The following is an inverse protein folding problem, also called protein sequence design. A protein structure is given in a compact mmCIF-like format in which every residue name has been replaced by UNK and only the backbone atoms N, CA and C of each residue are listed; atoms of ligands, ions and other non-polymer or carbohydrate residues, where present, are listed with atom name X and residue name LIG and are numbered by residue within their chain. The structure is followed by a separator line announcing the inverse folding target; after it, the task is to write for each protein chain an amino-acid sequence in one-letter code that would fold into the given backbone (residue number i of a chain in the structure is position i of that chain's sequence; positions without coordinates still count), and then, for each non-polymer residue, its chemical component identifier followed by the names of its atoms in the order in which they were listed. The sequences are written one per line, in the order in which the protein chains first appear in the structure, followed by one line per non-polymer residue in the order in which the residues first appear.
data_IF_885113129604
#
_entry.id   IF_885113129604
#
_cell.length_a   1.000
_cell.length_b   1.000
_cell.length_c   1.000
_cell.angle_alpha   90.00
_cell.angle_beta   90.00
_cell.angle_gamma   90.00
#
_symmetry.space_group_name_H-M   'P 1'
#
loop_
_entity.id
_entity.type
_entity.pdbx_description
1 polymer ?
#
# COMPACT_ATOMS: atom_id res chain seq x y z
N UNK A 1 5.64 30.79 55.55
CA UNK A 1 4.40 29.81 56.28
C UNK A 1 3.25 30.25 55.48
N UNK A 2 2.59 28.92 54.90
CA UNK A 2 1.20 28.53 54.56
C UNK A 2 0.79 28.97 53.07
N UNK A 3 0.29 27.77 52.56
CA UNK A 3 -0.83 27.39 51.96
C UNK A 3 -0.95 28.06 50.70
N UNK A 4 -0.97 27.11 49.68
CA UNK A 4 -1.72 25.81 49.16
C UNK A 4 -2.57 26.20 47.93
N UNK A 5 -2.61 25.04 47.07
CA UNK A 5 -3.05 25.23 45.72
C UNK A 5 -5.15 25.70 45.63
N UNK A 6 -4.67 26.38 44.25
CA UNK A 6 -6.68 26.90 43.98
C UNK A 6 -6.96 25.52 43.04
N UNK A 7 -7.64 24.88 43.34
CA UNK A 7 -8.46 23.84 42.82
C UNK A 7 -10.07 23.97 42.86
N UNK A 8 -10.52 23.62 41.95
CA UNK A 8 -12.02 23.47 41.57
C UNK A 8 -13.00 24.76 40.89
N UNK A 9 -13.42 23.91 39.93
CA UNK A 9 -14.64 24.07 39.37
C UNK A 9 -16.14 24.53 38.92
N UNK A 10 -16.14 24.98 37.61
CA UNK A 10 -17.12 25.00 37.02
C UNK A 10 -17.62 23.99 36.01
N UNK A 11 -17.82 22.97 36.11
CA UNK A 11 -19.29 22.36 35.51
C UNK A 11 -19.46 22.94 34.28
N UNK A 12 -20.00 22.44 33.08
CA UNK A 12 -20.99 21.88 32.20
C UNK A 12 -21.28 21.12 31.42
N UNK A 13 -21.72 20.03 31.22
CA UNK A 13 -21.75 18.86 30.24
C UNK A 13 -22.88 19.16 29.78
N UNK A 14 -23.17 19.05 28.14
CA UNK A 14 -23.86 19.05 26.95
C UNK A 14 -23.98 17.96 26.72
N UNK A 15 -25.35 17.88 26.59
CA UNK A 15 -26.16 16.37 26.40
C UNK A 15 -26.26 16.49 24.77
N UNK A 16 -25.49 15.22 24.22
CA UNK A 16 -26.12 15.16 22.87
C UNK A 16 -27.31 14.23 22.40
N UNK A 17 -27.87 15.55 21.77
CA UNK A 17 -29.11 14.82 21.93
C UNK A 17 -29.60 13.66 20.96
N UNK A 18 -29.93 12.71 21.42
CA UNK A 18 -30.34 11.38 20.89
C UNK A 18 -31.52 11.48 19.28
N UNK A 19 -30.93 10.69 18.17
CA UNK A 19 -31.74 10.63 17.41
C UNK A 19 -32.71 9.81 17.12
N UNK A 20 -34.08 9.22 16.48
CA UNK A 20 -35.15 8.65 16.63
C UNK A 20 -34.42 7.78 15.38
N UNK A 21 -35.15 6.83 15.76
CA UNK A 21 -35.29 5.51 14.95
C UNK A 21 -35.72 5.42 13.49
N UNK A 22 -35.52 5.26 12.43
CA UNK A 22 -36.23 5.51 11.16
C UNK A 22 -36.31 3.63 10.63
N UNK A 23 -38.05 3.51 10.32
CA UNK A 23 -39.10 2.00 9.97
C UNK A 23 -38.04 1.81 8.86
N UNK A 24 -38.61 0.72 8.45
CA UNK A 24 -38.07 -0.16 7.28
C UNK A 24 -38.32 0.66 5.87
N UNK A 25 -37.75 0.68 4.59
CA UNK A 25 -37.64 1.18 3.33
C UNK A 25 -38.22 -0.25 2.81
N UNK A 26 -39.37 0.31 1.46
CA UNK A 26 -39.77 -0.59 1.01
C UNK A 26 -38.59 -1.23 -0.44
N UNK A 27 -39.00 -2.27 -0.64
CA UNK A 27 -37.91 -2.88 -1.50
C UNK A 27 -37.93 -2.81 -3.29
N UNK A 28 -36.52 -2.44 -3.46
CA UNK A 28 -36.64 -2.07 -4.84
C UNK A 28 -36.70 -3.30 -6.15
N UNK A 29 -37.45 -2.75 -7.26
CA UNK A 29 -37.81 -3.65 -8.31
C UNK A 29 -36.23 -4.44 -9.13
N UNK A 30 -36.95 -5.79 -9.26
CA UNK A 30 -35.28 -6.32 -10.14
C UNK A 30 -35.63 -5.57 -11.65
N UNK A 31 -33.61 -6.29 -12.10
CA UNK A 31 -33.32 -5.69 -13.32
C UNK A 31 -34.33 -6.40 -14.01
N UNK A 32 -33.98 -6.06 -15.33
CA UNK A 32 -34.72 -6.47 -16.82
C UNK A 32 -33.98 -7.64 -17.17
N UNK A 33 -34.07 -8.82 -17.83
CA UNK A 33 -33.07 -9.87 -18.57
C UNK A 33 -32.91 -9.47 -20.04
N UNK A 34 -32.15 -9.48 -20.55
CA UNK A 34 -31.58 -9.66 -22.02
C UNK A 34 -32.10 -9.51 -23.11
N UNK A 35 -31.37 -8.59 -23.95
CA UNK A 35 -31.12 -9.91 -25.21
C UNK A 35 -29.55 -9.13 -26.06
N UNK A 36 -28.39 -10.20 -25.75
CA UNK A 36 -26.86 -9.62 -26.65
C UNK A 36 -27.28 -10.66 -27.78
N UNK A 37 -27.23 -10.09 -28.94
CA UNK A 37 -26.70 -11.24 -30.52
C UNK A 37 -25.45 -11.69 -30.62
N UNK A 38 -25.19 -12.87 -30.83
CA UNK A 38 -24.27 -13.76 -30.60
C UNK A 38 -23.73 -12.83 -32.25
N UNK A 39 -22.76 -12.05 -32.51
CA UNK A 39 -21.73 -12.22 -33.80
C UNK A 39 -20.50 -12.09 -33.23
N UNK A 40 -19.52 -13.35 -33.26
CA UNK A 40 -18.23 -13.37 -33.49
C UNK A 40 -17.86 -12.70 -34.97
N UNK A 41 -16.26 -12.24 -34.94
CA UNK A 41 -15.71 -12.66 -36.04
C UNK A 41 -13.80 -13.44 -35.82
N UNK A 42 -14.16 -14.31 -35.96
CA UNK A 42 -12.97 -15.03 -36.52
C UNK A 42 -11.48 -14.53 -36.45
N UNK A 43 -10.68 -15.14 -35.49
CA UNK A 43 -9.61 -14.77 -36.75
C UNK A 43 -7.80 -15.97 -35.81
N UNK A 44 -7.81 -16.62 -36.39
CA UNK A 44 -7.22 -17.91 -36.23
C UNK A 44 -5.53 -17.40 -36.45
N UNK A 45 -4.94 -17.77 -35.48
CA UNK A 45 -3.62 -17.95 -35.91
C UNK A 45 -2.71 -18.94 -35.22
N UNK A 46 -2.74 -20.00 -35.85
CA UNK A 46 -1.97 -21.48 -35.10
C UNK A 46 -1.19 -21.34 -34.48
N UNK A 47 -0.46 -21.81 -33.08
CA UNK A 47 1.07 -22.59 -33.30
C UNK A 47 0.73 -23.76 -32.64
N UNK A 48 0.90 -24.94 -33.39
CA UNK A 48 1.09 -26.36 -33.67
C UNK A 48 2.32 -26.80 -32.19
N UNK A 49 1.98 -28.20 -31.25
CA UNK A 49 2.44 -28.83 -30.53
C UNK A 49 2.52 -30.19 -31.95
N UNK A 50 3.73 -30.63 -31.69
CA UNK A 50 3.90 -32.01 -32.14
C UNK A 50 3.90 -33.04 -31.24
N UNK A 51 3.14 -33.91 -30.89
CA UNK A 51 3.44 -35.59 -30.41
C UNK A 51 2.69 -36.59 -30.78
N UNK A 52 2.96 -37.67 -31.54
CA UNK A 52 2.61 -38.86 -32.05
C UNK A 52 1.65 -39.18 -30.59
N UNK A 53 1.10 -40.34 -31.26
CA UNK A 53 0.66 -41.72 -30.92
C UNK A 53 -0.91 -42.47 -31.04
N UNK A 54 -0.70 -43.06 -31.66
CA UNK A 54 -2.00 -44.02 -32.00
C UNK A 54 -3.41 -44.08 -31.29
N UNK A 55 -3.96 -44.52 -31.62
CA UNK A 55 -4.91 -45.60 -32.49
C UNK A 55 -6.15 -46.43 -30.77
N UNK A 56 -7.48 -45.73 -31.26
CA UNK A 56 -7.86 -47.37 -30.56
C UNK A 56 -9.28 -47.15 -29.09
N UNK A 57 -10.34 -46.77 -29.75
CA UNK A 57 -11.45 -47.64 -29.13
C UNK A 57 -12.33 -47.37 -27.71
N UNK A 58 -13.47 -47.25 -27.86
CA UNK A 58 -14.81 -47.78 -27.36
C UNK A 58 -14.64 -46.94 -25.66
N UNK A 59 -15.99 -46.70 -25.70
CA UNK A 59 -16.88 -47.01 -24.76
C UNK A 59 -16.78 -46.09 -23.20
N UNK A 60 -17.81 -45.69 -22.55
CA UNK A 60 -18.54 -45.52 -21.08
C UNK A 60 -17.78 -44.45 -20.48
N UNK A 61 -18.47 -43.23 -20.22
CA UNK A 61 -19.15 -43.31 -18.68
C UNK A 61 -17.71 -42.55 -17.58
N UNK A 62 -17.62 -41.58 -17.61
CA UNK A 62 -16.55 -41.30 -16.67
C UNK A 62 -16.67 -39.66 -15.90
N UNK A 63 -17.04 -39.68 -14.91
CA UNK A 63 -17.74 -38.15 -13.97
C UNK A 63 -16.63 -37.09 -14.76
N UNK A 64 -16.86 -35.70 -14.55
CA UNK A 64 -16.49 -34.69 -14.55
C UNK A 64 -15.18 -34.77 -13.41
N UNK A 65 -13.79 -34.81 -14.31
CA UNK A 65 -12.72 -34.96 -12.90
C UNK A 65 -12.82 -33.51 -12.63
N UNK A 66 -12.81 -33.26 -11.33
CA UNK A 66 -12.12 -31.87 -10.95
C UNK A 66 -11.04 -31.48 -11.12
N UNK A 67 -10.93 -30.17 -11.99
CA UNK A 67 -9.81 -29.23 -12.48
C UNK A 67 -8.46 -29.34 -11.28
N UNK A 68 -7.92 -30.56 -11.69
CA UNK A 68 -6.54 -30.74 -11.06
C UNK A 68 -5.73 -28.96 -10.78
N UNK A 69 -5.53 -28.60 -9.85
CA UNK A 69 -4.53 -26.86 -9.52
C UNK A 69 -3.94 -27.18 -10.28
N UNK A 70 -3.29 -26.43 -11.76
CA UNK A 70 -2.18 -26.70 -12.46
C UNK A 70 -0.46 -26.70 -11.35
N UNK A 71 0.54 -27.25 -12.03
CA UNK A 71 1.76 -27.24 -11.33
C UNK A 71 2.16 -25.66 -11.44
N UNK A 72 2.59 -25.01 -10.23
CA UNK A 72 3.08 -23.54 -10.38
C UNK A 72 4.59 -23.71 -10.51
N UNK A 73 5.17 -22.44 -11.17
CA UNK A 73 6.70 -22.12 -11.07
C UNK A 73 7.49 -21.62 -9.71
N UNK A 74 7.92 -22.48 -9.36
CA UNK A 74 8.32 -22.15 -7.98
C UNK A 74 10.14 -21.76 -8.26
N UNK A 75 10.47 -20.86 -7.54
CA UNK A 75 12.07 -20.75 -7.20
C UNK A 75 12.85 -21.35 -5.74
N UNK A 76 13.68 -22.48 -5.41
CA UNK A 76 14.16 -22.53 -4.55
C UNK A 76 15.32 -22.72 -4.07
N UNK A 77 15.51 -21.44 -2.99
CA UNK A 77 16.74 -21.20 -2.46
C UNK A 77 17.77 -21.44 -1.14
N UNK A 78 18.65 -22.80 -1.03
CA UNK A 78 19.16 -23.08 -0.09
C UNK A 78 20.00 -21.99 0.75
N UNK A 79 20.47 -22.34 1.68
CA UNK A 79 21.22 -21.35 2.99
C UNK A 79 22.85 -20.88 2.19
N UNK A 80 23.08 -21.50 0.91
CA UNK A 80 24.08 -21.42 0.60
C UNK A 80 23.75 -20.43 -0.72
N UNK A 81 22.67 -19.88 -0.77
CA UNK A 81 22.20 -18.73 -1.94
C UNK A 81 22.72 -19.67 -3.21
N UNK A 82 22.05 -20.96 -3.54
CA UNK A 82 22.17 -21.75 -4.28
C UNK A 82 20.57 -21.68 -5.00
N UNK A 83 20.35 -21.39 -6.41
CA UNK A 83 18.62 -21.15 -6.37
C UNK A 83 18.37 -22.70 -7.45
N UNK A 84 17.38 -22.90 -7.16
CA UNK A 84 16.39 -23.86 -8.52
C UNK A 84 15.49 -23.53 -8.68
N UNK A 85 15.18 -24.09 -9.86
CA UNK A 85 13.89 -23.72 -10.71
C UNK A 85 13.39 -24.95 -10.96
N UNK A 86 11.86 -24.97 -10.06
CA UNK A 86 11.18 -25.90 -10.04
C UNK A 86 9.72 -25.91 -10.14
N UNK A 87 8.83 -26.69 -10.75
CA UNK A 87 7.54 -26.82 -11.46
C UNK A 87 7.01 -27.89 -10.09
N UNK A 88 5.92 -27.19 -8.87
CA UNK A 88 5.66 -28.18 -8.26
C UNK A 88 4.22 -27.61 -8.04
N UNK A 89 3.58 -28.58 -7.79
CA UNK A 89 1.55 -28.77 -7.59
C UNK A 89 1.55 -28.15 -6.11
N UNK A 90 0.44 -28.34 -5.92
CA UNK A 90 0.26 -27.79 -4.97
C UNK A 90 0.21 -28.43 -3.50
N UNK A 91 -0.01 -29.76 -3.11
CA UNK A 91 0.75 -31.07 -2.63
C UNK A 91 2.10 -31.12 -2.07
N UNK A 92 2.39 -31.02 -3.35
CA UNK A 92 4.40 -31.09 -2.77
C UNK A 92 5.07 -29.70 -2.05
N UNK A 93 4.10 -28.93 -1.97
CA UNK A 93 4.38 -27.78 -1.83
C UNK A 93 3.98 -27.72 0.04
N UNK A 94 2.89 -28.39 -0.29
CA UNK A 94 1.85 -28.46 1.42
C UNK A 94 2.88 -29.58 2.02
N UNK A 95 3.06 -30.22 1.59
CA UNK A 95 4.03 -31.49 2.10
C UNK A 95 5.15 -31.48 2.86
N UNK A 96 6.12 -30.60 1.67
CA UNK A 96 7.45 -30.19 1.69
C UNK A 96 7.49 -28.97 2.88
N UNK A 97 6.78 -27.87 2.94
CA UNK A 97 6.82 -26.70 3.91
C UNK A 97 5.96 -27.40 5.06
N UNK A 98 5.30 -28.48 5.36
CA UNK A 98 4.52 -28.72 6.46
C UNK A 98 3.40 -27.44 6.63
N UNK A 99 2.98 -26.97 5.93
CA UNK A 99 2.28 -25.85 6.38
C UNK A 99 0.68 -26.21 6.00
N UNK A 100 -0.21 -25.72 6.73
CA UNK A 100 -1.29 -26.11 5.80
C UNK A 100 -2.10 -25.82 4.82
N UNK A 101 -3.51 -26.06 4.06
CA UNK A 101 -3.56 -25.94 2.71
C UNK A 101 -4.53 -24.66 2.56
N UNK A 102 -4.90 -23.90 3.90
CA UNK A 102 -5.43 -22.87 4.14
C UNK A 102 -4.27 -21.56 3.56
N UNK A 103 -3.39 -22.08 4.30
CA UNK A 103 -1.92 -20.83 4.14
C UNK A 103 -1.53 -20.69 2.85
N UNK A 104 -1.19 -21.85 1.89
CA UNK A 104 -0.87 -21.63 0.75
C UNK A 104 -2.40 -20.79 0.01
N UNK A 105 -3.41 -20.96 0.20
CA UNK A 105 -3.73 -19.82 -0.27
C UNK A 105 -4.06 -18.26 -0.49
N UNK A 106 -3.12 -17.66 0.85
CA UNK A 106 -2.76 -16.51 0.88
C UNK A 106 -1.57 -16.05 -0.20
N UNK A 107 -0.83 -17.21 -0.43
CA UNK A 107 -0.23 -16.85 -2.35
C UNK A 107 -0.99 -16.93 -2.95
N UNK A 108 -1.89 -17.30 -3.24
CA UNK A 108 -3.12 -17.69 -4.35
C UNK A 108 -3.46 -16.15 -4.94
N UNK A 109 -3.84 -16.64 -6.31
CA UNK A 109 -4.38 -15.37 -7.24
C UNK A 109 -5.58 -13.97 -5.68
N UNK A 110 -5.86 -14.93 -5.45
CA UNK A 110 -7.67 -14.41 -4.57
C UNK A 110 -7.02 -13.29 -3.67
N UNK A 111 -5.80 -13.50 -3.26
CA UNK A 111 -5.06 -12.41 -1.74
C UNK A 111 -3.76 -12.02 -2.57
N UNK A 112 -3.57 -11.67 -3.78
CA UNK A 112 -2.74 -11.13 -4.58
C UNK A 112 -2.34 -8.97 -3.99
N UNK A 113 -3.47 -8.78 -3.56
CA UNK A 113 -3.24 -7.29 -3.18
C UNK A 113 -3.18 -7.34 -1.55
N UNK A 114 -3.14 -8.43 -0.81
CA UNK A 114 -3.00 -8.09 0.69
C UNK A 114 -1.78 -8.93 0.92
N UNK A 115 -1.40 -7.80 2.00
CA UNK A 115 0.05 -8.31 2.57
C UNK A 115 -0.11 -9.01 4.07
N UNK A 116 0.62 -10.13 4.33
CA UNK A 116 0.45 -11.37 4.89
C UNK A 116 1.95 -12.20 5.88
N UNK A 117 2.10 -11.90 6.84
CA UNK A 117 3.62 -12.73 7.27
C UNK A 117 2.62 -13.82 8.43
N UNK A 118 2.88 -14.91 8.40
CA UNK A 118 2.15 -16.10 8.90
C UNK A 118 3.06 -16.87 9.32
N UNK A 119 3.05 -16.57 10.64
CA UNK A 119 4.55 -17.80 11.20
C UNK A 119 3.51 -19.71 11.76
N UNK A 120 4.30 -20.31 11.13
CA UNK A 120 3.98 -21.98 11.41
C UNK A 120 5.05 -22.47 12.03
N UNK A 121 4.73 -23.94 12.50
CA UNK A 121 5.86 -24.35 13.42
C UNK A 121 7.10 -24.66 12.63
N UNK A 122 7.16 -24.78 11.40
CA UNK A 122 8.12 -25.45 10.57
C UNK A 122 8.58 -24.49 9.57
N UNK A 123 7.46 -23.20 9.42
CA UNK A 123 8.00 -22.60 8.12
C UNK A 123 7.14 -20.62 8.49
N UNK A 124 7.29 -19.96 7.96
CA UNK A 124 7.03 -18.55 7.61
C UNK A 124 6.37 -18.11 6.42
N UNK A 125 5.23 -18.07 5.86
CA UNK A 125 4.48 -17.54 4.81
C UNK A 125 4.34 -16.03 4.24
N UNK A 126 5.47 -15.60 3.68
CA UNK A 126 5.20 -14.38 3.40
C UNK A 126 4.50 -14.00 2.18
N UNK A 127 3.83 -13.13 2.04
CA UNK A 127 3.12 -12.56 1.07
C UNK A 127 3.19 -10.90 1.27
N UNK A 128 4.34 -10.14 0.62
CA UNK A 128 4.59 -8.64 0.95
C UNK A 128 4.52 -8.31 -0.84
N UNK A 129 3.52 -7.60 -1.05
CA UNK A 129 3.54 -6.82 -2.27
C UNK A 129 3.48 -7.66 -3.57
N UNK A 130 4.34 -8.00 -4.30
CA UNK A 130 4.94 -8.89 -5.09
C UNK A 130 5.49 -9.59 -4.86
N UNK A 131 6.13 -10.28 -3.65
CA UNK A 131 6.41 -11.18 -3.21
C UNK A 131 5.82 -12.01 -2.64
N UNK A 132 5.99 -13.46 -3.28
CA UNK A 132 5.00 -14.70 -2.61
C UNK A 132 5.99 -15.41 -2.16
N UNK A 133 6.55 -15.88 -0.67
CA UNK A 133 7.44 -16.85 -0.49
C UNK A 133 7.16 -17.90 1.23
N UNK A 134 7.65 -18.60 1.07
CA UNK A 134 7.31 -20.13 1.70
C UNK A 134 8.84 -20.05 2.41
N UNK A 135 9.50 -19.61 3.49
CA UNK A 135 10.28 -19.15 3.92
C UNK A 135 10.72 -20.60 5.37
N UNK A 136 11.69 -21.23 4.97
CA UNK A 136 11.80 -22.84 6.02
C UNK A 136 12.89 -22.36 7.17
N UNK A 137 13.85 -22.77 8.10
CA UNK A 137 15.06 -22.76 8.91
C UNK A 137 16.17 -23.12 7.45
N UNK A 138 16.20 -23.90 6.42
CA UNK A 138 16.91 -24.18 5.41
C UNK A 138 16.49 -23.29 4.15
N UNK A 139 16.05 -23.55 3.60
CA UNK A 139 15.13 -23.05 2.29
C UNK A 139 14.55 -22.46 2.26
N UNK A 140 14.20 -21.63 1.18
CA UNK A 140 12.87 -20.29 0.57
C UNK A 140 12.30 -21.15 -0.46
N UNK A 141 11.17 -21.01 -0.66
CA UNK A 141 10.51 -21.41 -2.13
C UNK A 141 9.30 -20.22 -2.19
N UNK A 142 9.96 -19.01 -3.51
CA UNK A 142 9.39 -17.92 -4.13
C UNK A 142 8.45 -18.24 -4.91
N UNK A 143 7.10 -18.02 -5.44
CA UNK A 143 6.34 -18.06 -5.91
C UNK A 143 6.99 -17.40 -7.53
N UNK A 144 6.23 -17.82 -8.08
CA UNK A 144 6.51 -16.88 -9.86
C UNK A 144 7.38 -15.95 -10.32
N UNK A 145 8.69 -16.63 -10.06
CA UNK A 145 10.23 -15.49 -9.69
C UNK A 145 10.71 -14.90 -11.20
N UNK A 146 10.00 -15.55 -12.52
CA UNK A 146 9.86 -14.71 -13.60
C UNK A 146 9.35 -13.26 -13.73
N UNK A 147 8.78 -13.14 -12.67
CA UNK A 147 7.84 -11.73 -12.46
C UNK A 147 8.86 -10.42 -12.46
N UNK A 148 8.62 -9.20 -13.46
CA UNK A 148 9.75 -8.24 -13.57
C UNK A 148 9.89 -7.81 -11.96
N UNK A 149 9.03 -7.51 -11.50
CA UNK A 149 8.69 -6.82 -10.10
C UNK A 149 9.85 -7.93 -9.01
N UNK A 150 9.70 -8.72 -9.26
CA UNK A 150 10.10 -9.53 -7.88
C UNK A 150 12.14 -10.35 -8.57
N UNK A 151 12.25 -9.79 -9.51
CA UNK A 151 13.73 -9.98 -9.95
C UNK A 151 14.69 -9.60 -9.19
N UNK A 152 14.64 -8.01 -8.58
CA UNK A 152 15.45 -7.49 -7.74
C UNK A 152 15.79 -8.58 -6.56
N UNK A 153 14.36 -9.20 -6.05
CA UNK A 153 14.63 -9.90 -4.69
C UNK A 153 15.23 -10.66 -5.15
N UNK A 154 14.94 -11.66 -6.22
CA UNK A 154 15.69 -13.15 -6.58
C UNK A 154 17.23 -12.59 -6.91
N UNK A 155 17.76 -11.20 -7.13
CA UNK A 155 18.94 -11.32 -7.25
C UNK A 155 19.34 -10.60 -6.15
N UNK A 156 19.17 -10.02 -5.32
CA UNK A 156 19.55 -9.67 -3.64
C UNK A 156 19.91 -11.19 -2.60
N UNK A 157 18.77 -12.15 -3.07
CA UNK A 157 19.17 -13.14 -2.16
C UNK A 157 19.85 -13.91 -2.59
N UNK A 158 20.47 -14.53 -4.31
CA UNK A 158 21.58 -14.72 -4.32
C UNK A 158 23.03 -14.26 -3.95
N UNK A 159 22.78 -12.57 -4.23
CA UNK A 159 24.20 -12.25 -3.16
C UNK A 159 24.40 -12.21 -1.87
N UNK A 160 23.54 -11.79 -1.34
CA UNK A 160 23.39 -11.39 0.37
C UNK A 160 24.02 -13.24 1.00
N UNK A 161 22.67 -14.02 0.34
CA UNK A 161 22.54 -15.51 1.02
C UNK A 161 24.38 -16.09 1.71
N UNK A 162 25.16 -16.02 0.45
CA UNK A 162 26.25 -16.88 0.63
C UNK A 162 27.20 -15.61 1.74
N UNK A 163 26.93 -14.60 1.63
CA UNK A 163 28.13 -13.55 2.35
C UNK A 163 27.61 -13.51 4.01
N UNK A 164 26.49 -13.72 4.46
CA UNK A 164 25.91 -14.05 5.99
C UNK A 164 25.43 -15.39 6.70
N UNK A 165 26.41 -16.22 5.71
CA UNK A 165 26.34 -18.12 6.18
C UNK A 165 27.21 -18.17 7.17
N UNK A 166 26.96 -18.46 8.44
CA UNK A 166 27.70 -18.90 9.75
C UNK A 166 28.28 -20.31 9.17
N UNK A 167 29.46 -20.60 8.87
CA UNK A 167 30.42 -21.77 8.83
C UNK A 167 31.43 -21.45 7.62
N UNK A 168 32.68 -20.66 8.09
CA UNK A 168 34.34 -21.04 7.33
C UNK A 168 35.17 -21.36 8.82
N UNK A 169 35.01 -22.75 9.51
CA UNK A 169 35.84 -23.34 10.25
C UNK A 169 37.27 -23.39 9.77
N UNK A 170 38.31 -23.42 9.89
CA UNK A 170 39.38 -23.56 9.05
C UNK A 170 39.97 -24.51 9.00
N UNK A 171 40.67 -24.03 7.57
CA UNK A 171 42.18 -25.11 7.43
C UNK A 171 42.62 -25.09 5.86
N UNK A 172 43.32 -24.62 5.32
CA UNK A 172 44.71 -24.67 4.58
C UNK A 172 45.21 -23.61 4.26
N UNK A 173 46.25 -22.99 4.83
CA UNK A 173 47.11 -22.12 4.02
C UNK A 173 48.12 -22.97 3.11
N UNK A 174 49.01 -22.93 2.10
CA UNK A 174 50.40 -23.22 2.09
C UNK A 174 51.17 -21.93 2.12
N UNK A 175 52.29 -21.25 2.56
CA UNK A 175 53.45 -20.51 2.76
C UNK A 175 53.91 -19.86 1.51
N UNK A 176 54.01 -18.80 1.07
CA UNK A 176 55.33 -18.46 1.26
C UNK A 176 55.77 -16.56 1.19
N UNK A 177 56.73 -16.27 2.34
CA UNK A 177 57.65 -15.11 2.03
C UNK A 177 57.44 -13.94 1.85
N UNK A 178 57.51 -13.17 2.77
CA UNK A 178 58.87 -12.16 3.01
C UNK A 178 58.74 -11.36 4.17
N UNK A 179 60.09 -10.98 4.41
CA UNK A 179 60.41 -10.05 5.83
C UNK A 179 60.36 -8.77 5.14
N UNK A 180 60.10 -7.98 6.66
CA UNK A 180 60.79 -6.75 6.68
C UNK A 180 60.98 -5.97 8.06
N UNK A 181 62.10 -6.35 8.72
CA UNK A 181 62.02 -5.52 10.36
C UNK A 181 62.68 -3.90 10.37
N UNK A 182 61.25 -2.91 11.26
CA UNK A 182 62.19 -2.22 11.73
C UNK A 182 62.22 -1.60 13.18
N UNK A 183 62.18 -2.19 14.35
CA UNK A 183 62.28 -2.23 15.51
C UNK A 183 62.35 0.06 15.95
N UNK A 184 61.18 0.30 17.12
CA UNK A 184 61.75 1.20 17.47
C UNK A 184 60.28 1.26 19.06
N UNK A 185 61.30 0.59 20.16
CA UNK A 185 60.67 1.06 21.55
C UNK A 185 60.96 2.38 22.20
N UNK A 186 59.86 2.62 22.87
CA UNK A 186 59.78 3.40 24.16
C UNK A 186 58.53 2.87 24.99
N UNK A 187 58.52 2.37 26.24
CA UNK A 187 57.37 2.01 26.90
C UNK A 187 56.87 2.29 27.42
N UNK A 188 54.99 2.37 27.46
CA UNK A 188 54.24 2.98 28.38
C UNK A 188 52.72 1.89 28.04
N UNK A 189 52.82 1.06 29.44
CA UNK A 189 51.87 0.10 29.77
C UNK A 189 50.43 0.51 29.82
N UNK A 190 49.47 0.22 28.24
CA UNK A 190 48.24 0.07 28.50
C UNK A 190 48.27 -0.84 27.87
N UNK A 191 47.21 -1.55 28.64
CA UNK A 191 46.47 -2.87 28.13
C UNK A 191 45.40 -3.08 26.87
N UNK A 192 46.04 -3.85 26.07
CA UNK A 192 44.94 -3.59 24.67
C UNK A 192 43.82 -4.04 24.92
N UNK A 193 43.22 -3.49 25.37
CA UNK A 193 41.48 -3.45 25.43
C UNK A 193 41.10 -4.16 23.90
N UNK A 194 40.45 -5.16 23.52
CA UNK A 194 40.40 -5.54 22.71
C UNK A 194 39.19 -4.60 22.29
N UNK A 195 39.69 -3.68 20.92
CA UNK A 195 38.83 -3.36 20.55
C UNK A 195 37.59 -4.08 19.88
N UNK A 196 36.17 -4.11 20.17
CA UNK A 196 35.11 -4.95 20.04
C UNK A 196 34.75 -4.32 18.67
N UNK A 197 35.20 -4.29 17.48
CA UNK A 197 34.71 -3.71 16.51
C UNK A 197 34.50 -5.22 15.47
N UNK A 198 33.25 -5.26 15.89
CA UNK A 198 32.16 -6.00 14.93
C UNK A 198 32.14 -7.63 15.22
N UNK A 199 31.33 -7.63 16.21
CA UNK A 199 30.59 -9.42 15.89
C UNK A 199 29.83 -8.96 15.31
N UNK A 200 29.75 -9.24 14.18
CA UNK A 200 28.12 -9.29 13.38
C UNK A 200 27.20 -10.15 14.03
N UNK A 201 26.36 -10.16 14.61
CA UNK A 201 25.25 -10.85 15.21
C UNK A 201 24.55 -11.33 14.28
N UNK A 202 25.37 -11.73 13.05
CA UNK A 202 24.15 -12.72 12.13
C UNK A 202 23.33 -12.60 12.35
N UNK A 203 21.99 -12.06 11.53
CA UNK A 203 20.63 -12.62 11.99
C UNK A 203 20.49 -14.04 11.09
N UNK A 204 19.47 -15.07 12.03
CA UNK A 204 18.87 -15.86 11.70
C UNK A 204 18.37 -15.91 10.29
N UNK A 205 18.43 -17.12 9.36
CA UNK A 205 18.22 -17.20 7.90
C UNK A 205 17.06 -16.84 7.74
N UNK A 206 16.22 -16.76 8.64
CA UNK A 206 15.11 -16.35 8.25
C UNK A 206 14.47 -15.41 8.13
N UNK A 207 15.29 -14.21 8.91
CA UNK A 207 15.11 -13.24 9.36
C UNK A 207 16.20 -12.05 8.12
N UNK A 208 17.22 -12.63 7.95
CA UNK A 208 17.94 -12.46 6.55
C UNK A 208 17.04 -12.44 5.23
N UNK A 209 16.36 -13.29 5.01
CA UNK A 209 15.49 -13.39 4.25
C UNK A 209 14.15 -12.33 4.19
N UNK A 210 13.35 -12.49 5.44
CA UNK A 210 12.34 -11.65 5.65
C UNK A 210 13.25 -10.08 5.41
N UNK A 211 14.25 -9.69 5.85
CA UNK A 211 15.01 -8.43 6.03
C UNK A 211 15.39 -7.93 4.20
N UNK A 212 15.74 -8.86 3.43
CA UNK A 212 16.35 -8.91 2.28
C UNK A 212 14.38 -8.57 1.46
N UNK A 213 13.45 -9.10 2.03
CA UNK A 213 12.19 -9.12 1.14
C UNK A 213 11.25 -7.82 1.49
N UNK A 214 11.91 -7.02 3.00
CA UNK A 214 11.29 -5.69 3.12
C UNK A 214 11.96 -4.78 2.99
N UNK A 215 13.15 -4.70 2.64
CA UNK A 215 14.22 -3.94 1.86
C UNK A 215 13.67 -4.02 0.25
N UNK A 216 13.65 -5.14 -0.14
CA UNK A 216 13.06 -4.71 -1.79
C UNK A 216 11.80 -3.92 -1.63
N UNK A 217 11.03 -4.62 -0.83
CA UNK A 217 9.77 -3.70 -0.85
C UNK A 217 9.35 -2.22 -0.48
N UNK A 218 10.25 -1.45 0.55
CA UNK A 218 10.04 -0.67 0.66
C UNK A 218 11.15 0.36 -0.52
N UNK A 219 12.10 0.32 -0.62
CA UNK A 219 12.65 0.78 -1.73
C UNK A 219 11.88 0.88 -2.51
N UNK A 220 11.10 -0.38 -3.72
CA UNK A 220 9.95 -0.48 -4.31
C UNK A 220 9.25 0.75 -3.86
N UNK A 221 8.40 0.57 -2.83
CA UNK A 221 6.90 1.77 -2.40
C UNK A 221 7.92 2.97 -2.49
N UNK A 222 8.96 3.63 -1.86
CA UNK A 222 9.51 4.86 -1.98
C UNK A 222 9.62 5.14 -3.33
N UNK A 223 10.36 4.47 -3.96
CA UNK A 223 10.50 4.56 -5.39
C UNK A 223 9.12 5.21 -6.22
N UNK A 224 8.01 4.21 -5.58
CA UNK A 224 6.63 4.90 -6.64
C UNK A 224 6.38 5.94 -6.11
N UNK A 225 6.69 6.36 -4.92
CA UNK A 225 6.11 7.66 -4.04
C UNK A 225 6.95 9.09 -4.68
N UNK A 226 8.49 8.79 -5.19
CA UNK A 226 9.36 9.77 -5.60
C UNK A 226 8.58 9.96 -7.06
N UNK A 227 8.25 9.16 -7.65
CA UNK A 227 7.57 9.14 -8.87
C UNK A 227 6.22 9.62 -9.21
N UNK A 228 5.42 9.43 -7.92
CA UNK A 228 4.20 10.45 -7.83
C UNK A 228 4.65 11.71 -7.39
N UNK A 229 5.65 11.91 -6.51
CA UNK A 229 5.65 13.24 -6.17
C UNK A 229 6.31 14.10 -7.23
N UNK A 230 6.87 13.69 -8.14
CA UNK A 230 7.64 14.18 -9.33
C UNK A 230 6.65 14.96 -10.33
N UNK A 231 5.55 13.92 -10.60
CA UNK A 231 4.69 13.93 -11.95
C UNK A 231 3.17 14.74 -11.26
N UNK A 232 2.97 14.67 -9.85
CA UNK A 232 2.21 15.18 -9.19
C UNK A 232 2.18 16.84 -9.45
N UNK A 233 3.46 17.33 -8.63
CA UNK A 233 3.74 18.84 -8.73
C UNK A 233 3.61 20.04 -10.07
N UNK A 234 4.20 19.04 -11.20
CA UNK A 234 3.54 20.15 -12.74
C UNK A 234 2.32 19.81 -13.36
N UNK A 235 1.51 18.80 -12.61
CA UNK A 235 -0.03 18.89 -13.08
C UNK A 235 -0.76 19.81 -12.33
N UNK A 236 -0.19 19.87 -11.22
CA UNK A 236 -0.77 21.25 -9.90
C UNK A 236 -0.65 22.25 -10.40
N UNK A 237 0.47 22.77 -10.75
CA UNK A 237 0.81 23.99 -11.18
C UNK A 237 0.00 24.14 -12.40
N UNK A 238 0.04 23.68 -13.26
CA UNK A 238 -0.94 24.08 -14.58
C UNK A 238 -2.01 23.62 -14.10
N UNK A 239 -2.98 23.12 -13.48
CA UNK A 239 -4.26 22.76 -13.18
C UNK A 239 -4.32 24.74 -12.63
N UNK A 240 -3.36 25.01 -11.70
CA UNK A 240 -3.27 25.99 -11.21
C UNK A 240 -3.10 27.46 -12.40
N UNK A 241 -3.19 27.09 -12.97
CA UNK A 241 -3.15 28.16 -14.30
C UNK A 241 -3.66 28.61 -15.13
N UNK A 242 -4.05 27.17 -15.67
CA UNK A 242 -5.55 26.60 -16.40
C UNK A 242 -6.46 25.75 -15.93
N UNK A 243 -7.65 26.22 -15.22
CA UNK A 243 -8.86 25.22 -15.13
C UNK A 243 -9.03 24.88 -16.83
N UNK A 244 -9.14 23.32 -16.94
CA UNK A 244 -8.85 22.90 -18.27
C UNK A 244 -9.67 21.34 -17.78
N UNK A 245 -10.73 20.98 -18.71
CA UNK A 245 -11.53 19.24 -18.19
C UNK A 245 -9.72 18.36 -18.57
N UNK A 246 -9.09 18.81 -19.39
CA UNK A 246 -8.01 17.62 -19.51
C UNK A 246 -7.12 17.61 -18.44
N UNK A 247 -6.56 18.93 -17.59
CA UNK A 247 -5.89 18.55 -16.30
C UNK A 247 -6.62 18.35 -15.05
N UNK A 248 -8.12 18.55 -15.18
CA UNK A 248 -8.81 17.41 -13.73
C UNK A 248 -8.92 15.99 -14.35
N UNK A 249 -9.00 15.88 -15.48
CA UNK A 249 -8.79 14.37 -15.68
C UNK A 249 -7.20 14.03 -15.17
N UNK A 250 -6.27 14.53 -15.33
CA UNK A 250 -5.29 14.40 -14.44
C UNK A 250 -5.05 14.38 -13.39
N UNK A 251 -5.55 15.63 -12.74
CA UNK A 251 -5.62 15.20 -11.19
C UNK A 251 -6.84 14.18 -10.69
N UNK A 252 -7.33 13.72 -11.34
CA UNK A 252 -8.44 12.60 -10.58
C UNK A 252 -7.75 11.34 -11.27
N UNK A 253 -6.96 11.53 -12.08
CA UNK A 253 -5.98 10.21 -12.28
C UNK A 253 -5.04 9.97 -11.05
N UNK A 254 -4.35 11.31 -11.23
CA UNK A 254 -2.98 11.26 -9.67
C UNK A 254 -3.93 10.97 -8.46
N UNK A 255 -5.07 11.47 -8.25
CA UNK A 255 -6.04 11.00 -6.83
C UNK A 255 -6.12 9.79 -6.81
N UNK A 256 -6.25 8.97 -8.10
CA UNK A 256 -6.58 7.41 -8.09
C UNK A 256 -5.28 6.77 -7.75
N UNK A 257 -4.20 7.07 -8.21
CA UNK A 257 -3.05 6.75 -8.62
C UNK A 257 -2.69 6.67 -6.47
N UNK A 258 -2.77 7.89 -6.24
CA UNK A 258 -2.02 8.47 -4.86
C UNK A 258 -3.00 7.11 -4.09
N UNK A 259 -4.19 6.97 -4.27
CA UNK A 259 -5.45 6.45 -3.16
C UNK A 259 -5.01 4.98 -3.18
N UNK A 260 -4.52 4.38 -4.28
CA UNK A 260 -3.76 2.88 -4.66
C UNK A 260 -2.68 2.42 -3.67
N UNK A 261 -1.86 3.45 -4.35
CA UNK A 261 -0.55 3.62 -3.61
C UNK A 261 -0.33 3.64 -2.10
N UNK A 262 -0.89 4.70 -1.52
CA UNK A 262 -1.22 4.79 -0.27
C UNK A 262 -1.88 3.40 0.51
N UNK A 263 -3.27 2.92 -0.19
CA UNK A 263 -3.61 2.01 0.43
C UNK A 263 -2.37 0.47 0.40
N UNK A 264 -1.35 0.52 -0.77
CA UNK A 264 -0.50 -0.63 -0.82
C UNK A 264 0.50 -0.32 0.42
N UNK A 265 0.86 0.88 0.22
CA UNK A 265 1.84 1.79 1.93
C UNK A 265 1.88 0.85 3.06
N UNK A 266 0.16 1.15 3.17
CA UNK A 266 -0.67 0.93 4.70
C UNK A 266 -1.09 -0.43 4.87
N UNK A 267 -1.20 -1.56 4.08
CA UNK A 267 -1.06 -3.08 4.12
C UNK A 267 -0.14 -3.61 4.68
N UNK A 268 0.93 -3.45 3.99
CA UNK A 268 2.56 -3.49 4.47
C UNK A 268 2.58 -3.14 5.89
N UNK A 269 2.85 -1.94 5.91
CA UNK A 269 2.54 -1.35 7.58
C UNK A 269 1.75 -1.89 8.75
N UNK A 270 0.61 -2.04 7.92
CA UNK A 270 -0.37 -2.54 9.53
C UNK A 270 0.23 -4.03 9.83
N UNK A 271 0.52 -4.84 8.55
CA UNK A 271 0.76 -6.38 8.80
C UNK A 271 1.98 -5.78 9.52
N UNK A 272 2.85 -5.35 9.47
CA UNK A 272 4.40 -4.68 10.32
C UNK A 272 3.47 -4.39 11.90
N UNK A 273 2.62 -3.42 11.98
CA UNK A 273 2.20 -2.97 13.28
C UNK A 273 1.62 -4.61 14.03
N UNK A 274 0.77 -5.17 13.48
CA UNK A 274 -0.05 -6.15 14.06
C UNK A 274 0.82 -7.28 14.39
N UNK A 275 2.31 -7.40 13.85
CA UNK A 275 3.27 -7.94 13.92
C UNK A 275 3.91 -7.75 15.13
N UNK A 276 3.89 -6.39 15.41
CA UNK A 276 4.99 -5.62 16.22
C UNK A 276 4.46 -5.83 17.84
N UNK A 277 2.95 -5.61 17.63
CA UNK A 277 2.41 -5.67 18.94
C UNK A 277 1.91 -6.72 19.90
N UNK A 278 2.22 -8.24 19.28
CA UNK A 278 2.44 -9.45 19.17
C UNK A 278 3.62 -9.89 20.04
N UNK A 279 4.61 -10.72 20.71
CA UNK A 279 5.80 -10.81 21.27
C UNK A 279 5.52 -12.64 20.96
N UNK A 280 4.50 -13.03 21.12
CA UNK A 280 3.97 -14.38 20.83
C UNK A 280 4.05 -14.97 19.25
N UNK A 281 3.67 -13.59 18.06
CA UNK A 281 3.84 -14.01 17.18
C UNK A 281 5.05 -13.67 16.73
N UNK A 282 6.18 -12.59 16.79
CA UNK A 282 7.19 -12.52 17.01
C UNK A 282 8.02 -13.81 17.52
N UNK A 283 7.98 -14.42 18.14
CA UNK A 283 8.64 -15.74 18.58
C UNK A 283 8.34 -16.90 17.64
N UNK A 284 7.34 -16.94 17.16
CA UNK A 284 6.74 -17.94 16.38
C UNK A 284 7.49 -18.35 15.33
N UNK A 285 8.23 -16.69 14.80
CA UNK A 285 8.69 -16.66 13.59
C UNK A 285 10.60 -17.46 13.74
N UNK A 286 10.99 -17.35 15.04
CA UNK A 286 12.19 -18.01 15.24
C UNK A 286 12.43 -19.31 14.77
N UNK A 287 12.07 -19.97 13.10
CA UNK A 287 12.43 -21.17 12.71
C UNK A 287 13.48 -21.69 13.51
N UNK A 288 14.77 -21.37 12.84
CA UNK A 288 15.99 -21.83 13.62
C UNK A 288 15.87 -22.11 14.57
N UNK A 289 15.15 -21.79 15.65
CA UNK A 289 15.70 -21.66 17.00
C UNK A 289 14.68 -22.90 17.54
N UNK A 290 13.51 -23.14 16.42
CA UNK A 290 11.95 -24.39 16.70
C UNK A 290 12.93 -25.50 16.13
N UNK A 291 13.65 -25.26 14.98
CA UNK A 291 14.26 -26.32 14.18
C UNK A 291 15.16 -27.03 15.14
N UNK A 292 16.41 -26.43 15.51
CA UNK A 292 17.24 -26.80 16.40
C UNK A 292 16.58 -27.80 17.56
N UNK A 293 16.24 -26.97 18.80
CA UNK A 293 15.16 -27.86 19.40
C UNK A 293 14.56 -28.82 19.45
N UNK A 294 13.51 -29.14 18.10
CA UNK A 294 13.05 -30.33 17.57
C UNK A 294 14.41 -31.69 17.02
N UNK A 295 15.29 -31.11 16.66
CA UNK A 295 15.88 -32.44 16.83
C UNK A 295 16.85 -32.85 18.09
N UNK A 296 17.49 -31.90 18.40
CA UNK A 296 17.30 -32.47 19.76
C UNK A 296 16.58 -33.37 20.54
N UNK A 297 15.24 -32.47 20.88
CA UNK A 297 14.39 -33.75 21.04
C UNK A 297 14.40 -34.89 20.60
N UNK A 298 14.26 -34.52 19.55
CA UNK A 298 13.90 -36.02 18.65
C UNK A 298 15.73 -37.47 18.92
N UNK A 299 16.93 -36.55 18.90
CA UNK A 299 18.07 -37.07 19.24
C UNK A 299 17.55 -37.75 20.76
N UNK A 300 17.10 -37.03 21.83
CA UNK A 300 16.96 -37.97 23.04
C UNK A 300 16.09 -38.78 23.48
N UNK A 301 15.20 -38.66 22.24
CA UNK A 301 13.94 -39.70 22.26
C UNK A 301 14.39 -40.56 21.76
N UNK A 302 15.22 -41.07 20.81
CA UNK A 302 16.03 -41.89 20.19
C UNK A 302 16.94 -42.73 20.50
N UNK A 303 18.06 -41.89 21.57
CA UNK A 303 18.79 -42.21 22.76
C UNK A 303 17.92 -43.32 23.92
N UNK A 304 17.24 -42.67 24.46
CA UNK A 304 16.44 -43.68 25.22
C UNK A 304 15.61 -44.77 24.71
N UNK A 305 15.32 -44.85 23.47
CA UNK A 305 14.61 -46.47 22.74
C UNK A 305 15.93 -47.51 22.70
N UNK A 306 17.33 -46.98 22.35
CA UNK A 306 18.37 -47.85 21.97
C UNK A 306 19.30 -48.27 23.46
N UNK A 307 18.99 -47.63 24.77
CA UNK A 307 19.12 -48.22 25.91
C UNK A 307 18.62 -49.23 26.83
N UNK A 308 17.30 -49.37 26.17
CA UNK A 308 16.30 -50.46 26.86
C UNK A 308 16.78 -51.97 26.76
N UNK A 309 17.96 -52.67 25.89
CA UNK A 309 18.02 -54.24 25.76
C UNK A 309 19.73 -53.71 26.33
N UNK A 310 20.30 -54.11 27.65
CA UNK A 310 21.23 -55.09 28.37
C UNK A 310 20.82 -55.50 29.80
N UNK A 311 20.72 -56.91 29.84
CA UNK A 311 20.98 -57.33 31.16
C UNK A 311 21.41 -57.21 32.55
N UNK A 312 21.27 -56.88 33.80
CA UNK A 312 21.51 -56.56 35.48
C UNK A 312 23.27 -57.21 35.66
N UNK A 313 23.89 -56.55 35.91
CA UNK A 313 25.08 -56.68 36.85
C UNK A 313 25.58 -55.43 37.50
N UNK A 314 26.63 -56.71 38.65
CA UNK A 314 26.45 -55.27 40.05
C UNK A 314 27.84 -54.45 40.42
N UNK A 315 27.27 -53.59 40.97
CA UNK A 315 28.08 -53.24 42.25
C UNK A 315 29.27 -51.92 41.44
N UNK A 316 28.32 -50.69 41.89
CA UNK A 316 29.55 -49.75 42.81
C UNK A 316 28.29 -48.48 43.35
N UNK A 317 28.82 -47.14 44.25
CA UNK A 317 27.78 -46.52 44.40
C UNK A 317 27.77 -45.14 43.49
N UNK A 318 26.98 -44.87 42.65
CA UNK A 318 26.69 -43.74 41.93
C UNK A 318 25.65 -42.89 42.80
N UNK A 319 26.50 -42.04 43.50
CA UNK A 319 25.97 -40.71 44.20
C UNK A 319 25.32 -39.76 42.74
N UNK A 320 23.93 -40.48 43.11
CA UNK A 320 22.48 -39.80 41.83
C UNK A 320 22.76 -38.24 43.10
N UNK A 321 23.43 -37.38 42.19
CA UNK A 321 22.07 -35.72 42.48
C UNK A 321 20.92 -36.07 41.62
N UNK A 322 19.68 -36.10 42.44
CA UNK A 322 18.74 -35.80 42.03
C UNK A 322 18.13 -34.13 41.44
N UNK A 323 18.79 -33.80 40.52
CA UNK A 323 18.00 -32.46 39.97
C UNK A 323 17.36 -33.19 39.07
N UNK A 324 16.10 -33.89 39.72
CA UNK A 324 14.86 -33.72 39.22
C UNK A 324 14.78 -32.26 38.05
N UNK A 325 14.83 -32.75 36.66
CA UNK A 325 14.08 -32.20 35.46
C UNK A 325 12.71 -32.22 35.37
N UNK A 326 12.10 -30.65 36.23
CA UNK A 326 10.86 -30.50 36.29
C UNK A 326 10.22 -30.62 34.69
N UNK A 327 9.65 -31.32 34.52
CA UNK A 327 8.69 -30.59 33.28
C UNK A 327 7.66 -30.07 33.48
N UNK A 328 8.33 -28.50 33.78
CA UNK A 328 7.28 -27.10 33.87
C UNK A 328 8.03 -26.27 32.59
N UNK A 329 7.99 -26.41 31.30
CA UNK A 329 8.56 -25.21 30.96
C UNK A 329 6.76 -24.44 30.84
N UNK A 330 7.12 -23.62 31.74
CA UNK A 330 6.59 -22.80 31.67
C UNK A 330 7.11 -21.66 30.40
N UNK A 331 6.01 -21.30 29.86
CA UNK A 331 5.89 -20.43 28.92
C UNK A 331 6.47 -18.74 28.67
N UNK A 332 7.65 -18.66 29.96
CA UNK A 332 8.53 -17.32 30.23
C UNK A 332 9.34 -17.50 28.91
N UNK A 333 8.84 -16.93 27.57
CA UNK A 333 9.47 -16.32 26.72
C UNK A 333 10.54 -15.01 27.13
N UNK A 334 11.19 -14.98 27.76
CA UNK A 334 11.61 -13.39 28.43
C UNK A 334 11.58 -12.74 26.87
N UNK A 335 11.05 -11.56 27.25
CA UNK A 335 10.86 -10.71 26.42
C UNK A 335 12.26 -10.09 25.63
N UNK A 336 13.28 -10.19 26.41
CA UNK A 336 14.36 -10.22 26.09
C UNK A 336 14.89 -10.99 24.38
N UNK A 337 14.41 -12.04 24.27
CA UNK A 337 14.17 -13.30 23.43
C UNK A 337 14.45 -12.56 21.72
N UNK A 338 13.30 -11.69 21.70
CA UNK A 338 12.78 -11.24 20.02
C UNK A 338 13.27 -10.24 19.89
N UNK A 339 14.24 -9.29 20.70
CA UNK A 339 14.60 -8.41 20.15
C UNK A 339 15.03 -7.57 19.23
N UNK A 340 16.00 -8.82 18.64
CA UNK A 340 16.64 -8.33 16.85
C UNK A 340 15.48 -8.50 16.25
N UNK A 341 14.97 -9.27 16.46
CA UNK A 341 13.26 -9.10 15.17
C UNK A 341 12.43 -8.17 15.42
N UNK A 342 12.56 -7.68 16.37
CA UNK A 342 11.47 -6.03 16.71
C UNK A 342 12.29 -5.06 16.16
N UNK A 343 13.77 -5.09 16.54
CA UNK A 343 14.78 -3.78 15.88
C UNK A 343 15.12 -3.77 14.45
N UNK A 344 14.76 -5.03 13.70
CA UNK A 344 14.11 -5.15 12.79
C UNK A 344 13.15 -4.79 12.02
N UNK A 345 12.32 -4.92 12.58
CA UNK A 345 10.83 -4.82 11.83
C UNK A 345 10.49 -3.21 12.15
N UNK A 346 10.85 -2.76 13.42
CA UNK A 346 10.66 -1.36 13.86
C UNK A 346 11.24 -0.49 12.90
N UNK A 347 12.82 -0.80 12.39
CA UNK A 347 13.07 0.09 11.62
C UNK A 347 12.54 0.24 10.23
N UNK A 348 11.95 -1.02 10.05
CA UNK A 348 11.13 -0.93 8.06
C UNK A 348 9.54 -0.55 8.68
N UNK A 349 9.06 -0.56 9.91
CA UNK A 349 7.56 0.12 10.25
C UNK A 349 8.13 1.63 9.90
N UNK A 350 9.14 1.98 10.52
CA UNK A 350 9.69 3.59 10.94
C UNK A 350 9.59 4.58 9.26
N UNK A 351 10.26 3.08 8.45
CA UNK A 351 10.42 3.60 7.09
C UNK A 351 8.98 3.46 6.28
N UNK A 352 8.57 2.81 6.33
CA UNK A 352 7.03 2.54 5.67
C UNK A 352 5.99 3.94 6.23
N UNK A 353 6.45 4.36 7.86
CA UNK A 353 5.21 5.44 7.88
C UNK A 353 6.18 6.42 7.66
N UNK A 354 7.15 7.13 7.36
CA UNK A 354 7.74 7.66 6.78
C UNK A 354 7.15 8.29 5.13
N UNK A 355 7.10 6.93 4.48
CA UNK A 355 6.95 6.87 3.51
C UNK A 355 5.07 6.75 3.22
N UNK A 356 4.35 6.83 4.16
CA UNK A 356 3.29 7.11 4.29
C UNK A 356 2.76 8.36 4.46
N UNK A 357 3.62 9.44 5.21
CA UNK A 357 3.75 10.60 5.46
C UNK A 357 3.95 11.61 3.87
N UNK A 358 4.74 11.19 3.62
CA UNK A 358 5.24 11.68 2.03
C UNK A 358 4.05 12.04 1.44
N UNK A 359 3.56 10.56 1.25
CA UNK A 359 1.93 10.22 0.11
C UNK A 359 0.97 11.74 0.95
N UNK A 360 0.65 11.28 2.44
CA UNK A 360 -0.50 12.58 2.51
C UNK A 360 0.11 13.81 2.53
N UNK A 361 1.01 14.34 2.81
CA UNK A 361 1.68 15.33 1.95
C UNK A 361 1.08 15.38 0.76
N UNK A 362 1.57 14.93 -0.55
CA UNK A 362 1.25 15.24 -1.89
C UNK A 362 -0.49 15.11 -1.83
N UNK A 363 -1.34 14.29 -0.81
CA UNK A 363 -2.84 14.24 -1.15
C UNK A 363 -3.09 15.68 -0.59
N UNK A 364 -2.34 15.97 0.82
CA UNK A 364 -2.66 17.41 1.11
C UNK A 364 -2.74 18.52 0.16
N UNK A 365 -2.04 18.42 -0.54
CA UNK A 365 -0.97 19.65 -1.47
C UNK A 365 -2.26 19.15 -3.01
N UNK A 366 -2.64 18.08 -2.85
CA UNK A 366 -3.65 18.23 -4.09
C UNK A 366 -5.04 18.64 -3.96
N UNK A 367 -5.43 18.20 -2.86
CA UNK A 367 -6.56 19.04 -1.71
C UNK A 367 -7.00 20.71 -1.32
N UNK A 368 -5.91 20.86 -1.57
CA UNK A 368 -5.40 22.38 -1.32
C UNK A 368 -5.82 22.94 -2.54
N UNK A 369 -5.11 22.52 -3.97
CA UNK A 369 -5.07 23.19 -5.02
C UNK A 369 -6.54 23.10 -5.84
N UNK A 370 -6.83 21.93 -5.58
CA UNK A 370 -8.67 21.44 -6.07
C UNK A 370 -9.37 22.67 -5.26
N UNK A 371 -9.02 22.69 -3.79
CA UNK A 371 -10.00 24.13 -3.04
C UNK A 371 -9.79 25.55 -3.64
N UNK A 372 -8.30 25.37 -4.30
CA UNK A 372 -8.11 26.90 -4.78
C UNK A 372 -8.62 26.73 -6.10
N UNK A 373 -8.70 26.04 -7.27
CA UNK A 373 -9.26 25.66 -8.10
C UNK A 373 -10.96 25.95 -7.94
N UNK A 374 -10.98 25.63 -7.26
CA UNK A 374 -12.80 25.64 -7.05
C UNK A 374 -13.45 27.09 -6.67
N UNK A 375 -12.20 27.92 -5.87
CA UNK A 375 -12.53 29.50 -5.30
C UNK A 375 -12.27 30.04 -7.07
N UNK A 376 -11.44 30.19 -7.40
CA UNK A 376 -11.61 30.53 -8.76
C UNK A 376 -12.37 30.83 -9.64
N UNK A 377 -12.72 29.24 -9.63
CA UNK A 377 -14.02 28.81 -10.93
C UNK A 377 -14.89 29.87 -10.14
N UNK A 378 -15.48 29.81 -8.92
CA UNK A 378 -16.39 30.68 -8.66
C UNK A 378 -16.39 32.52 -8.69
N UNK A 379 -15.17 32.88 -8.57
CA UNK A 379 -14.80 33.79 -8.65
C UNK A 379 -15.24 34.01 -10.10
N UNK A 380 -15.03 33.56 -11.53
CA UNK A 380 -15.47 33.41 -12.63
C UNK A 380 -16.97 33.61 -13.13
N UNK A 381 -17.30 32.80 -12.37
CA UNK A 381 -18.53 32.32 -12.20
C UNK A 381 -19.12 34.07 -11.91
N UNK A 382 -19.06 34.72 -10.85
CA UNK A 382 -19.79 35.41 -10.71
C UNK A 382 -19.39 36.98 -11.28
N UNK A 383 -18.15 36.67 -12.45
CA UNK A 383 -17.97 37.91 -13.05
C UNK A 383 -18.98 37.38 -14.25
N UNK A 384 -18.85 36.61 -14.78
CA UNK A 384 -20.26 35.94 -15.64
C UNK A 384 -21.88 36.32 -15.21
N UNK A 385 -22.03 36.23 -14.17
CA UNK A 385 -23.18 36.49 -13.56
C UNK A 385 -23.23 37.95 -13.30
N UNK A 386 -22.04 39.07 -13.32
CA UNK A 386 -22.36 40.57 -13.13
C UNK A 386 -22.68 40.85 -14.47
N UNK A 387 -21.89 39.92 -15.80
CA UNK A 387 -21.70 40.62 -16.79
C UNK A 387 -23.22 40.17 -17.63
N UNK A 388 -23.77 39.16 -17.20
CA UNK A 388 -25.27 38.98 -17.83
C UNK A 388 -26.13 39.84 -17.00
N UNK A 389 -26.34 39.95 -15.69
CA UNK A 389 -26.96 41.43 -15.20
C UNK A 389 -26.84 42.90 -15.86
N UNK A 390 -25.56 42.99 -15.95
CA UNK A 390 -25.40 44.38 -16.39
C UNK A 390 -25.84 44.39 -18.33
N UNK A 391 -25.78 42.95 -19.02
CA UNK A 391 -26.61 42.92 -20.49
C UNK A 391 -28.13 43.22 -20.13
N UNK A 392 -28.78 42.27 -19.75
CA UNK A 392 -30.27 42.33 -18.84
C UNK A 392 -30.83 43.55 -18.75
N UNK A 393 -29.76 44.19 -17.82
CA UNK A 393 -30.90 45.93 -17.46
C UNK A 393 -30.26 46.55 -18.65
N UNK A 394 -29.02 46.35 -19.60
CA UNK A 394 -29.31 46.88 -20.95
C UNK A 394 -30.38 46.79 -21.93
N UNK A 395 -30.81 45.54 -21.73
CA UNK A 395 -31.88 45.00 -22.83
C UNK A 395 -32.93 45.38 -22.35
N UNK A 396 -33.64 45.62 -20.78
CA UNK A 396 -34.62 46.11 -20.38
C UNK A 396 -34.60 47.72 -20.88
N UNK A 397 -34.06 48.66 -21.10
CA UNK A 397 -34.06 50.00 -21.20
C UNK A 397 -33.83 49.93 -22.93
N UNK A 398 -33.62 48.64 -23.46
CA UNK A 398 -33.81 48.59 -24.98
C UNK A 398 -35.31 48.55 -25.17
N UNK A 399 -35.99 47.75 -24.28
CA UNK A 399 -37.20 47.43 -24.72
C UNK A 399 -38.37 48.03 -24.61
N UNK A 400 -38.12 49.11 -23.21
CA UNK A 400 -38.78 50.37 -22.90
C UNK A 400 -38.62 51.08 -24.47
N UNK A 401 -37.61 51.57 -24.83
CA UNK A 401 -37.70 52.26 -26.25
C UNK A 401 -38.15 51.93 -27.51
N UNK A 402 -38.07 50.36 -27.50
CA UNK A 402 -38.32 49.70 -28.55
C UNK A 402 -39.91 49.82 -28.34
N UNK A 403 -40.72 50.22 -27.13
CA UNK A 403 -42.21 49.49 -27.05
C UNK A 403 -42.64 51.27 -27.33
N UNK A 404 -42.21 51.88 -27.18
CA UNK A 404 -42.45 53.39 -27.26
C UNK A 404 -42.08 53.52 -28.67
N UNK A 405 -41.33 53.29 -29.78
CA UNK A 405 -41.02 53.37 -30.93
C UNK A 405 -42.39 52.21 -31.68
N UNK A 406 -42.12 51.10 -31.23
CA UNK A 406 -43.46 50.25 -31.83
C UNK A 406 -45.15 51.21 -31.89
N UNK A 407 -45.21 51.64 -30.73
CA UNK A 407 -46.61 52.34 -30.79
C UNK A 407 -46.64 53.49 -31.65
N UNK A 408 -45.72 54.21 -31.88
CA UNK A 408 -45.35 55.12 -32.90
C UNK A 408 -45.68 54.51 -34.05
N UNK A 409 -44.87 53.89 -34.40
CA UNK A 409 -44.86 52.72 -35.61
C UNK A 409 -46.16 52.48 -36.13
N UNK A 410 -47.15 52.12 -35.45
CA UNK A 410 -48.62 51.86 -35.71
C UNK A 410 -49.35 52.95 -37.12
N UNK A 411 -49.86 52.69 -38.20
CA UNK A 411 -50.69 53.41 -38.63
C UNK A 411 -51.80 54.30 -38.01
N UNK A 412 -51.41 54.68 -36.95
CA UNK A 412 -52.96 54.95 -36.43
C UNK A 412 -52.96 56.57 -36.36
N UNK A 413 -53.52 57.31 -36.89
CA UNK A 413 -53.69 59.34 -37.08
C UNK A 413 -54.11 59.77 -35.55
N UNK A 414 -52.50 60.06 -35.40
CA UNK A 414 -52.24 60.88 -34.42
C UNK A 414 -52.04 62.49 -34.70
N UNK A 415 -52.60 63.35 -33.90
CA UNK A 415 -52.47 64.61 -34.53
C UNK A 415 -51.22 65.01 -33.89
N UNK A 416 -50.17 64.10 -33.61
CA UNK A 416 -48.94 64.55 -33.36
C UNK A 416 -48.03 64.68 -34.21
N UNK A 417 -48.80 64.45 -35.32
CA UNK A 417 -47.63 63.76 -37.16
C UNK A 417 -47.88 65.40 -37.84
N UNK A 418 -48.82 66.30 -37.49
CA UNK A 418 -49.07 67.39 -37.99
C UNK A 418 -48.40 68.90 -38.12
N UNK A 419 -48.13 68.30 -36.43
CA UNK A 419 -46.65 69.24 -36.06
C UNK A 419 -45.36 69.81 -36.75
N UNK A 420 -45.36 70.65 -37.29
CA UNK A 420 -44.23 70.33 -37.72
C UNK A 420 -42.76 70.69 -36.64
N UNK A 421 -41.55 70.28 -36.68
CA UNK A 421 -40.80 70.00 -35.94
C UNK A 421 -40.67 69.52 -34.78
N UNK A 422 -41.78 68.61 -34.42
CA UNK A 422 -42.39 68.05 -32.70
C UNK A 422 -41.54 66.05 -32.66
N UNK A 423 -41.20 65.70 -33.77
CA UNK A 423 -40.74 64.83 -33.91
C UNK A 423 -38.77 64.12 -33.82
N UNK A 424 -38.24 65.00 -34.09
CA UNK A 424 -36.85 65.19 -33.58
C UNK A 424 -36.20 65.18 -32.15
N UNK A 425 -37.08 66.27 -31.73
CA UNK A 425 -37.10 66.57 -29.79
C UNK A 425 -37.76 65.48 -29.08
N UNK A 426 -39.01 64.88 -29.79
CA UNK A 426 -39.42 63.93 -29.14
C UNK A 426 -38.64 62.44 -28.96
N UNK A 427 -38.18 62.15 -30.02
CA UNK A 427 -36.93 60.79 -30.05
C UNK A 427 -35.99 61.18 -29.27
N UNK A 428 -35.64 62.52 -29.54
CA UNK A 428 -34.05 62.96 -28.11
C UNK A 428 -34.98 62.25 -26.87
N UNK A 429 -35.63 63.34 -26.30
CA UNK A 429 -36.47 62.31 -24.83
C UNK A 429 -36.82 61.42 -24.70
N UNK A 430 -36.92 60.42 -25.47
CA UNK A 430 -37.05 59.10 -25.13
C UNK A 430 -36.11 58.53 -25.44
N UNK A 431 -35.40 58.29 -26.00
CA UNK A 431 -33.69 58.24 -25.87
C UNK A 431 -32.90 58.55 -25.00
N UNK A 432 -33.00 59.89 -24.35
CA UNK A 432 -32.49 60.01 -23.48
C UNK A 432 -33.11 59.70 -21.81
N UNK A 433 -34.49 59.53 -21.24
CA UNK A 433 -35.10 59.05 -20.91
C UNK A 433 -34.54 57.22 -20.24
N UNK A 434 -34.73 56.94 -21.98
CA UNK A 434 -33.75 55.19 -21.61
C UNK A 434 -32.81 55.34 -21.15
N UNK A 435 -31.74 56.18 -21.53
CA UNK A 435 -30.59 56.19 -20.94
C UNK A 435 -30.18 56.11 -19.08
N UNK A 436 -31.52 57.69 -19.31
CA UNK A 436 -31.45 57.62 -17.50
C UNK A 436 -31.96 56.16 -17.29
N UNK A 437 -33.20 55.88 -17.38
CA UNK A 437 -33.68 54.72 -16.60
C UNK A 437 -32.22 53.74 -16.45
N UNK A 438 -31.66 53.28 -17.95
CA UNK A 438 -30.41 52.56 -17.72
C UNK A 438 -29.65 52.81 -16.85
N UNK A 439 -29.40 54.39 -16.50
CA UNK A 439 -28.20 54.48 -15.22
C UNK A 439 -29.20 54.45 -13.72
N UNK A 440 -30.44 54.73 -13.97
CA UNK A 440 -31.14 54.48 -12.65
C UNK A 440 -30.62 52.78 -11.86
N UNK A 441 -31.23 52.17 -12.90
CA UNK A 441 -31.21 50.48 -12.58
C UNK A 441 -29.80 50.42 -12.15
N UNK A 442 -28.65 50.51 -13.34
CA UNK A 442 -27.22 50.05 -12.85
C UNK A 442 -27.03 50.76 -11.46
N UNK A 443 -26.96 52.08 -11.40
CA UNK A 443 -26.73 52.60 -10.06
C UNK A 443 -27.35 51.85 -8.53
N UNK A 444 -28.75 51.64 -8.98
CA UNK A 444 -29.46 50.68 -7.56
C UNK A 444 -28.70 49.41 -7.96
N UNK A 445 -28.74 48.98 -8.78
CA UNK A 445 -27.79 47.81 -8.74
C UNK A 445 -26.05 47.81 -8.12
N UNK A 446 -25.80 48.41 -8.06
CA UNK A 446 -23.96 48.64 -7.81
C UNK A 446 -24.29 49.14 -6.41
N UNK A 447 -25.47 49.96 -5.62
CA UNK A 447 -25.57 50.15 -4.20
C UNK A 447 -26.11 48.99 -3.82
N UNK A 448 -26.65 47.91 -4.28
CA UNK A 448 -27.19 46.86 -3.46
C UNK A 448 -25.61 45.80 -3.36
N UNK A 449 -24.54 46.23 -4.11
CA UNK A 449 -23.30 45.44 -4.36
C UNK A 449 -23.82 44.38 -5.21
N UNK A 450 -24.36 44.25 -6.17
CA UNK A 450 -25.23 43.18 -6.81
C UNK A 450 -24.07 43.27 -7.93
N UNK A 451 -23.60 44.18 -8.65
CA UNK A 451 -22.31 44.31 -8.84
C UNK A 451 -20.55 44.94 -8.30
N UNK A 452 -20.28 43.54 -8.56
CA UNK A 452 -18.63 43.84 -7.43
C UNK A 452 -18.07 45.06 -7.68
N UNK A 453 -17.24 45.46 -6.70
CA UNK A 453 -16.89 46.65 -5.91
C UNK A 453 -16.14 47.62 -7.24
#
# INVERSE_FOLDING_TARGET
MGKGPFSFRRTSSRRRLKKAPEGPSPPAPPPPMMIEASLSPNNQTANTSIAAASGGGGGAGGKAKKKTGGARLWMRFDRCGQSELLECDKSTIIRRAAIPARDLRILGPVFSHSSNILAREKAMVVNLEFIKAIVTAEEVLLLDPLRQEVLPFVDQLRQQLPHKSPFRMHGASPLDTQENEMQFSTGGRWLPVPDSEGLQNELPFEFQVLEIALEVVCTYLDTNVAELERDAYPVLDELARNVSTKNLEHVRSLKSNLTRLLARVQKVRDELEHLLDDNEDMADLYLTRKWIQNQQNEALLGAAVSNSLITPAPYLPRLSSHRSVSLATSNFVDDDDVEDLEMLLEAYFMQLDGTRNKILSVREYIDDTEDYVNIQLDNQRNELIQLQLTLTIASFAIAVETLIAGLFGMNIPCPLYEMHGVFNPFVGCVTAGCILLFLLVLGYARWKKLLGS
#
